data_IF_774466609698
#
_entry.id   IF_774466609698
#
_cell.length_a   1.000
_cell.length_b   1.000
_cell.length_c   1.000
_cell.angle_alpha   90.00
_cell.angle_beta   90.00
_cell.angle_gamma   90.00
#
_symmetry.space_group_name_H-M   'P 1'
#
loop_
_entity.id
_entity.type
_entity.pdbx_description
1 polymer ?
#
# COMPACT_ATOMS: atom_id res chain seq x y z
N UNK A 1 6.66 0.56 -29.56
CA UNK A 1 5.72 -0.56 -28.62
C UNK A 1 6.41 -1.42 -27.32
N UNK A 2 7.36 -1.26 -27.32
CA UNK A 2 7.97 -1.83 -26.07
C UNK A 2 8.33 -1.16 -25.03
N UNK A 3 8.07 0.36 -25.21
CA UNK A 3 7.62 1.25 -23.50
C UNK A 3 6.20 1.53 -23.41
N UNK A 4 5.61 0.93 -24.03
CA UNK A 4 4.03 0.93 -23.60
C UNK A 4 3.84 0.07 -22.63
N UNK A 5 4.21 -1.09 -22.47
CA UNK A 5 3.69 -1.97 -21.67
C UNK A 5 4.88 -2.01 -20.11
N UNK A 6 6.15 -1.63 -20.34
CA UNK A 6 6.90 -1.34 -19.37
C UNK A 6 6.00 -0.23 -18.01
N UNK A 7 5.37 0.56 -19.05
CA UNK A 7 4.95 1.75 -17.98
C UNK A 7 3.57 1.25 -17.90
N UNK A 8 2.98 0.16 -18.50
CA UNK A 8 1.71 -0.20 -17.85
C UNK A 8 1.96 -1.71 -16.78
N UNK A 9 3.00 -1.96 -16.96
CA UNK A 9 3.38 -3.05 -15.54
C UNK A 9 3.35 -1.91 -14.51
N UNK A 10 4.40 -0.83 -14.35
CA UNK A 10 4.82 0.07 -13.73
C UNK A 10 3.29 0.73 -12.75
N UNK A 11 2.65 0.95 -13.74
CA UNK A 11 1.28 1.70 -13.71
C UNK A 11 0.49 0.79 -13.10
N UNK A 12 0.22 -0.70 -13.19
CA UNK A 12 -0.30 -1.45 -12.61
C UNK A 12 0.12 -1.42 -11.11
N UNK A 13 1.65 -1.87 -11.01
CA UNK A 13 1.60 -2.46 -9.42
C UNK A 13 1.92 -1.13 -8.92
N UNK A 14 1.79 0.06 -9.07
CA UNK A 14 1.72 1.20 -8.31
C UNK A 14 0.21 1.30 -7.74
N UNK A 15 -0.48 1.67 -8.96
CA UNK A 15 -2.36 0.88 -8.58
C UNK A 15 -2.57 -0.08 -7.51
N UNK A 16 -1.86 -0.98 -7.31
CA UNK A 16 -2.26 -1.86 -6.61
C UNK A 16 -1.66 -1.92 -5.06
N UNK A 17 -0.43 -0.98 -5.02
CA UNK A 17 -0.12 -0.99 -4.17
C UNK A 17 -0.97 0.58 -3.20
N UNK A 18 -1.55 1.51 -4.15
CA UNK A 18 -2.32 2.33 -3.55
C UNK A 18 -3.54 1.89 -3.20
N UNK A 19 -4.31 0.93 -4.00
CA UNK A 19 -5.45 0.26 -3.56
C UNK A 19 -5.28 -0.37 -2.00
N UNK A 20 -4.08 -0.89 -1.66
CA UNK A 20 -3.82 -1.78 -0.58
C UNK A 20 -3.54 -0.88 0.33
N UNK A 21 -3.09 0.56 0.45
CA UNK A 21 -3.13 1.48 1.21
C UNK A 21 -4.77 2.02 1.64
N UNK A 22 -5.63 2.24 1.11
CA UNK A 22 -6.50 2.99 0.80
C UNK A 22 -7.84 1.88 1.41
N UNK A 23 -7.57 0.16 1.18
CA UNK A 23 -7.67 -0.78 1.93
C UNK A 23 -7.70 -0.59 3.47
N UNK A 24 -6.42 -0.77 3.71
CA UNK A 24 -6.02 -0.55 5.15
C UNK A 24 -6.43 0.68 6.03
N UNK A 25 -6.03 2.00 5.30
CA UNK A 25 -6.78 3.12 5.78
C UNK A 25 -8.11 3.10 6.24
N UNK A 26 -9.34 2.86 5.71
CA UNK A 26 -10.46 2.25 5.63
C UNK A 26 -10.70 1.14 6.69
N UNK A 27 -10.20 -0.12 6.48
CA UNK A 27 -10.39 -1.08 7.45
C UNK A 27 -9.63 -0.46 9.33
N UNK A 28 -8.75 0.82 9.27
CA UNK A 28 -8.09 1.43 10.52
C UNK A 28 -9.28 2.15 10.81
N UNK A 29 -10.11 2.77 10.24
CA UNK A 29 -11.14 3.80 10.30
C UNK A 29 -12.47 3.27 11.03
N UNK A 30 -12.68 1.72 10.30
CA UNK A 30 -13.74 1.11 10.83
C UNK A 30 -13.15 0.65 12.25
N UNK A 31 -12.14 0.24 12.76
CA UNK A 31 -11.61 -0.09 13.79
C UNK A 31 -11.90 1.00 14.93
N UNK A 32 -11.27 2.13 14.58
CA UNK A 32 -11.28 3.62 15.42
C UNK A 32 -13.00 3.73 15.75
N UNK A 33 -13.56 3.68 15.04
CA UNK A 33 -14.90 4.24 14.45
C UNK A 33 -15.68 3.24 15.05
N UNK A 34 -16.24 1.96 14.91
CA UNK A 34 -16.85 1.10 15.27
C UNK A 34 -16.45 -0.36 16.30
N UNK A 35 -16.04 0.06 17.67
CA UNK A 35 -14.81 -1.00 18.52
C UNK A 35 -16.25 -1.90 18.35
N UNK A 36 -16.99 -2.06 18.44
CA UNK A 36 -18.69 -2.51 19.57
C UNK A 36 -18.75 -4.00 18.35
N UNK A 37 -18.41 -4.90 19.28
CA UNK A 37 -18.21 -6.16 19.17
C UNK A 37 -16.87 -6.53 19.32
N UNK A 38 -15.31 -6.10 18.98
CA UNK A 38 -14.35 -6.43 19.46
C UNK A 38 -13.73 -5.99 21.18
N UNK A 39 -14.56 -5.30 21.24
CA UNK A 39 -14.48 -4.87 22.86
C UNK A 39 -14.04 -5.88 23.97
N UNK A 40 -14.27 -7.21 23.62
CA UNK A 40 -13.41 -8.58 24.40
C UNK A 40 -12.31 -9.35 24.22
N UNK A 41 -11.56 -8.28 22.84
CA UNK A 41 -10.84 -9.08 22.89
C UNK A 41 -9.12 -7.98 22.57
N UNK A 42 -7.73 -8.35 23.19
CA UNK A 42 -6.72 -7.44 22.76
C UNK A 42 -6.19 -7.17 21.19
N UNK A 43 -7.29 -7.80 20.53
CA UNK A 43 -6.73 -8.39 18.52
C UNK A 43 -6.95 -6.38 18.21
N UNK A 44 -7.99 -5.95 18.76
CA UNK A 44 -8.17 -4.29 17.84
C UNK A 44 -6.88 -3.63 17.29
N UNK A 45 -6.04 -3.24 18.44
CA UNK A 45 -5.05 -3.00 18.46
C UNK A 45 -3.67 -3.79 17.31
N UNK A 46 -3.57 -4.90 17.71
CA UNK A 46 -2.67 -6.14 16.97
C UNK A 46 -3.14 -5.58 15.07
N UNK A 47 -4.77 -5.63 14.74
CA UNK A 47 -5.27 -5.65 13.95
C UNK A 47 -5.23 -4.35 13.39
N UNK A 48 -4.69 -3.15 14.19
CA UNK A 48 -4.29 -1.71 13.42
C UNK A 48 -3.21 -1.94 12.92
N UNK A 49 -2.06 -2.52 14.02
CA UNK A 49 -1.04 -2.65 13.54
C UNK A 49 -0.10 -3.37 12.38
N UNK A 50 -1.11 -4.44 12.02
CA UNK A 50 -1.15 -4.89 10.65
C UNK A 50 -1.11 -3.98 9.66
N UNK A 51 -2.44 -3.19 9.84
CA UNK A 51 -3.15 -2.39 8.85
C UNK A 51 -1.84 -1.33 8.21
N UNK A 52 -1.51 -0.77 9.62
CA UNK A 52 -0.13 -0.33 9.41
C UNK A 52 1.20 -0.53 8.98
N UNK A 53 1.59 -2.10 9.40
CA UNK A 53 2.46 -2.08 8.54
C UNK A 53 2.05 -3.03 7.02
N UNK A 54 1.13 -2.58 6.83
CA UNK A 54 0.81 -2.88 5.42
C UNK A 54 0.56 -1.90 4.20
N UNK A 55 0.32 -0.35 5.39
CA UNK A 55 0.46 0.68 4.68
C UNK A 55 2.60 1.24 4.20
N UNK A 56 3.09 0.68 5.48
CA UNK A 56 4.29 0.94 5.45
C UNK A 56 4.80 0.34 4.34
N UNK A 57 5.02 -0.87 4.24
CA UNK A 57 5.45 -2.00 3.29
C UNK A 57 5.13 -1.48 1.83
N UNK A 58 3.83 -1.11 1.34
CA UNK A 58 3.16 -0.43 0.03
C UNK A 58 3.99 0.88 -0.40
N UNK A 59 3.73 2.20 0.77
CA UNK A 59 4.35 3.02 0.38
C UNK A 59 5.75 3.12 -0.38
N UNK A 60 6.61 2.06 0.79
CA UNK A 60 8.22 1.63 -0.17
C UNK A 60 7.87 1.02 -1.11
N UNK A 61 7.14 0.42 -1.53
CA UNK A 61 7.06 -0.10 -3.30
C UNK A 61 6.44 0.79 -3.94
N UNK A 62 5.72 2.02 -3.40
CA UNK A 62 6.00 2.90 -4.90
C UNK A 62 7.13 4.08 -4.56
N UNK A 63 8.03 4.18 -3.38
CA UNK A 63 8.94 4.83 -3.41
C UNK A 63 10.02 4.27 -4.28
N UNK A 64 10.21 2.93 -4.29
CA UNK A 64 10.72 1.89 -4.91
C UNK A 64 10.42 2.34 -6.67
N UNK A 65 9.29 2.38 -6.71
CA UNK A 65 8.63 2.31 -8.29
C UNK A 65 9.21 3.60 -8.54
N UNK A 66 9.22 4.59 -7.93
CA UNK A 66 9.28 5.94 -8.70
C UNK A 66 10.61 6.35 -8.61
N UNK A 67 11.94 5.67 -7.76
CA UNK A 67 13.11 6.16 -7.45
C UNK A 67 13.61 5.39 -8.44
N UNK A 68 13.41 3.83 -8.60
CA UNK A 68 14.70 3.03 -9.33
C UNK A 68 14.07 3.23 -10.86
N UNK A 69 12.54 3.23 -10.98
CA UNK A 69 12.08 3.26 -12.58
C UNK A 69 11.60 4.24 -12.93
N UNK A 70 11.16 5.47 -12.45
CA UNK A 70 10.90 6.64 -13.16
C UNK A 70 11.85 7.21 -14.20
N UNK A 71 13.29 7.64 -13.50
CA UNK A 71 13.72 8.18 -14.31
C UNK A 71 14.34 6.92 -15.28
N UNK A 72 14.62 6.90 -16.80
CA UNK A 72 15.25 6.07 -17.43
C UNK A 72 16.76 7.08 -17.83
N UNK A 73 17.20 6.37 -16.63
CA UNK A 73 18.74 6.27 -16.69
C UNK A 73 19.27 5.07 -17.48
N UNK A 74 19.86 5.87 -18.49
CA UNK A 74 20.85 4.39 -19.49
C UNK A 74 21.97 4.24 -18.68
N UNK A 75 21.59 2.80 -18.25
CA UNK A 75 23.31 2.05 -17.16
C UNK A 75 24.20 2.50 -18.23
N UNK A 76 25.22 3.20 -17.76
CA UNK A 76 26.82 2.85 -18.69
C UNK A 76 26.98 2.05 -19.34
#
# INVERSE_FOLDING_TARGET
>A
MSCDLRNNILDALRADAEGSIKKAKANVEVYLHNPVGIGEHPDVLAAIQEQLDIIAHNEERIEAIENYFRTHEPYP
#
